data_IF_772846088698
#
_entry.id   IF_772846088698
#
_cell.length_a   1.000
_cell.length_b   1.000
_cell.length_c   1.000
_cell.angle_alpha   90.00
_cell.angle_beta   90.00
_cell.angle_gamma   90.00
#
_symmetry.space_group_name_H-M   'P 1'
#
loop_
_entity.id
_entity.type
_entity.pdbx_description
1 polymer ?
#
# COMPACT_ATOMS: atom_id res chain seq x y z
N UNK A 1 26.36 -29.74 -44.76
CA UNK A 1 26.35 -28.35 -44.68
C UNK A 1 25.52 -28.07 -43.25
N UNK A 2 26.17 -27.99 -42.31
CA UNK A 2 25.66 -27.29 -40.73
C UNK A 2 25.32 -25.93 -40.51
N UNK A 3 23.76 -25.74 -40.51
CA UNK A 3 23.61 -24.33 -40.88
C UNK A 3 23.70 -23.82 -39.08
N UNK A 4 24.36 -22.20 -39.93
CA UNK A 4 24.73 -21.26 -38.98
C UNK A 4 23.69 -20.50 -37.96
N UNK A 5 22.28 -21.41 -37.52
CA UNK A 5 21.44 -20.96 -36.89
C UNK A 5 21.00 -20.41 -35.50
N UNK A 6 22.35 -21.17 -34.98
CA UNK A 6 22.30 -21.66 -33.44
C UNK A 6 22.70 -20.21 -32.31
N UNK A 7 22.88 -19.13 -33.34
CA UNK A 7 23.56 -18.09 -32.07
C UNK A 7 22.34 -16.81 -31.67
N UNK A 8 21.86 -16.52 -33.13
CA UNK A 8 21.37 -15.27 -32.80
C UNK A 8 19.81 -15.53 -32.87
N UNK A 9 19.35 -17.07 -33.00
CA UNK A 9 17.85 -17.20 -32.01
C UNK A 9 17.54 -17.38 -30.83
N UNK A 10 19.07 -18.67 -30.83
CA UNK A 10 19.12 -18.29 -28.95
C UNK A 10 19.49 -17.42 -28.09
N UNK A 11 19.70 -16.09 -28.45
CA UNK A 11 19.99 -14.58 -27.84
C UNK A 11 18.39 -14.11 -27.86
N UNK A 12 17.55 -14.47 -29.19
CA UNK A 12 16.76 -13.85 -29.29
C UNK A 12 15.64 -14.46 -28.28
N UNK A 13 15.67 -15.86 -28.21
CA UNK A 13 14.73 -16.28 -27.23
C UNK A 13 14.79 -16.20 -25.66
N UNK A 14 16.46 -15.66 -25.60
CA UNK A 14 17.19 -15.55 -24.09
C UNK A 14 16.38 -13.86 -23.55
N UNK A 15 16.47 -13.23 -24.29
CA UNK A 15 16.15 -11.63 -24.42
C UNK A 15 14.46 -11.17 -23.38
N UNK A 16 13.49 -12.10 -24.12
CA UNK A 16 12.43 -12.41 -23.12
C UNK A 16 12.79 -12.44 -21.94
N UNK A 17 13.67 -13.96 -21.87
CA UNK A 17 13.54 -14.46 -20.44
C UNK A 17 14.02 -13.43 -19.52
N UNK A 18 15.00 -12.94 -19.89
CA UNK A 18 15.69 -11.82 -18.75
C UNK A 18 15.08 -10.81 -18.88
N UNK A 19 14.05 -10.03 -20.00
CA UNK A 19 13.02 -8.95 -19.52
C UNK A 19 12.01 -9.25 -18.36
N UNK A 20 11.53 -10.19 -18.81
CA UNK A 20 10.31 -10.59 -18.21
C UNK A 20 11.29 -11.14 -16.42
N UNK A 21 12.37 -11.27 -16.24
CA UNK A 21 12.51 -11.84 -14.54
C UNK A 21 12.82 -10.31 -14.45
N UNK A 22 13.74 -9.43 -15.04
CA UNK A 22 13.58 -8.11 -14.22
C UNK A 22 12.47 -7.29 -13.93
N UNK A 23 11.27 -7.34 -15.33
CA UNK A 23 9.82 -7.42 -14.51
C UNK A 23 9.39 -7.92 -13.26
N UNK A 24 9.51 -9.15 -13.54
CA UNK A 24 9.02 -9.64 -12.18
C UNK A 24 9.95 -9.28 -10.79
N UNK A 25 11.42 -9.59 -10.52
CA UNK A 25 12.05 -8.57 -9.64
C UNK A 25 11.98 -7.25 -9.29
N UNK A 26 11.30 -6.19 -10.07
CA UNK A 26 11.09 -4.96 -10.44
C UNK A 26 10.00 -4.76 -9.55
N UNK A 27 8.66 -5.43 -10.05
CA UNK A 27 7.47 -5.61 -9.32
C UNK A 27 7.39 -5.85 -7.89
N UNK A 28 7.86 -6.99 -7.87
CA UNK A 28 8.06 -7.66 -6.33
C UNK A 28 8.81 -6.84 -5.12
N UNK A 29 10.32 -6.36 -5.53
CA UNK A 29 10.57 -5.32 -4.80
C UNK A 29 9.85 -3.52 -4.56
N UNK A 30 9.02 -3.00 -5.39
CA UNK A 30 8.14 -2.11 -5.52
C UNK A 30 6.84 -2.38 -4.82
N UNK A 31 6.08 -3.67 -4.52
CA UNK A 31 5.09 -4.38 -4.16
C UNK A 31 5.65 -4.56 -2.31
N UNK A 32 7.01 -4.55 -2.33
CA UNK A 32 7.34 -4.82 -0.93
C UNK A 32 7.65 -3.62 0.20
N UNK A 33 7.92 -2.30 -1.10
CA UNK A 33 8.14 -0.99 -0.72
C UNK A 33 6.67 -0.43 -0.24
N UNK A 34 5.69 -0.88 -0.81
CA UNK A 34 4.82 -0.07 -1.28
C UNK A 34 3.84 -1.18 0.44
N UNK A 35 3.90 -2.09 0.44
CA UNK A 35 3.36 -2.91 2.23
C UNK A 35 4.21 -2.77 3.06
N UNK A 36 5.52 -1.96 3.04
CA UNK A 36 6.00 -1.84 4.04
C UNK A 36 6.22 -0.15 4.46
N UNK A 37 5.91 0.82 3.71
CA UNK A 37 5.07 1.97 3.48
C UNK A 37 3.93 2.20 4.60
N UNK A 38 2.70 1.26 3.59
CA UNK A 38 1.33 1.41 4.33
C UNK A 38 1.21 1.03 5.66
N UNK A 39 2.32 -0.30 5.93
CA UNK A 39 2.12 -0.85 7.76
C UNK A 39 3.01 0.35 7.91
N UNK A 40 3.70 0.64 7.90
CA UNK A 40 4.70 1.93 8.34
C UNK A 40 4.00 3.31 8.98
N UNK A 41 3.31 3.75 7.90
CA UNK A 41 1.97 4.65 8.15
C UNK A 41 0.61 4.29 8.75
N UNK A 42 0.07 2.95 9.36
CA UNK A 42 -0.68 2.69 9.94
C UNK A 42 -0.43 2.81 11.47
N UNK A 43 0.80 2.18 11.30
CA UNK A 43 1.68 1.61 12.48
C UNK A 43 2.33 3.03 13.35
N UNK A 44 2.26 3.93 12.70
CA UNK A 44 2.83 5.23 13.02
C UNK A 44 1.17 6.06 13.47
N UNK A 45 0.23 6.16 12.75
CA UNK A 45 -0.97 6.56 13.53
C UNK A 45 -1.58 5.73 14.91
N UNK A 46 -1.67 4.60 14.81
CA UNK A 46 -1.86 3.77 15.95
C UNK A 46 -1.20 4.14 17.24
N UNK A 47 -0.19 4.08 17.06
CA UNK A 47 1.23 4.87 18.39
C UNK A 47 0.52 6.42 18.27
N UNK A 48 0.57 7.06 17.27
CA UNK A 48 -0.05 8.15 17.48
C UNK A 48 -1.63 8.43 18.68
N UNK A 49 -2.46 8.00 18.16
CA UNK A 49 -3.80 7.18 18.63
C UNK A 49 -3.62 6.60 20.27
N UNK A 50 -2.77 5.88 20.40
CA UNK A 50 -2.44 5.22 21.78
C UNK A 50 -2.33 6.08 22.58
N UNK A 51 -1.05 7.51 22.38
CA UNK A 51 0.09 8.23 22.99
C UNK A 51 -1.80 9.83 23.11
N UNK A 52 -2.76 9.52 22.09
CA UNK A 52 -3.22 10.75 22.28
C UNK A 52 -4.52 9.89 23.76
N UNK A 53 -5.00 8.92 23.35
CA UNK A 53 -5.92 8.48 24.59
C UNK A 53 -4.92 8.29 25.50
N UNK A 54 -4.03 7.91 26.08
CA UNK A 54 -3.57 8.17 26.90
C UNK A 54 -3.10 9.45 27.72
N UNK A 55 -3.28 10.68 26.93
CA UNK A 55 -3.35 12.16 27.05
C UNK A 55 -4.72 12.28 27.95
N UNK A 56 -5.35 11.68 27.19
CA UNK A 56 -7.15 12.73 26.52
C UNK A 56 -7.69 11.96 28.48
N UNK A 57 -7.24 10.52 28.60
CA UNK A 57 -7.01 9.63 29.91
C UNK A 57 -6.87 10.25 30.79
N UNK A 58 -5.71 10.87 31.23
CA UNK A 58 -5.83 11.88 32.19
C UNK A 58 -6.72 13.28 32.55
N UNK A 59 -6.97 13.64 31.48
CA UNK A 59 -8.42 14.74 31.76
C UNK A 59 -9.69 14.45 31.84
N UNK A 60 -9.81 13.50 31.28
CA UNK A 60 -11.32 13.00 30.15
C UNK A 60 -11.64 11.60 30.50
N UNK A 61 -11.41 10.40 31.38
CA UNK A 61 -11.79 8.87 31.23
C UNK A 61 -12.58 8.60 29.98
N UNK A 62 -13.74 9.63 30.13
CA UNK A 62 -14.84 9.10 29.76
C UNK A 62 -14.91 9.48 27.80
N UNK A 63 -14.39 10.54 27.96
CA UNK A 63 -14.52 10.96 26.51
C UNK A 63 -13.09 10.38 25.85
N UNK A 64 -11.85 9.54 26.59
CA UNK A 64 -10.90 9.25 25.86
C UNK A 64 -11.29 7.28 25.35
N UNK A 65 -11.93 7.22 26.09
CA UNK A 65 -13.00 5.59 26.12
C UNK A 65 -13.94 6.22 24.76
N UNK A 66 -14.48 7.05 25.48
CA UNK A 66 -15.23 6.94 23.71
C UNK A 66 -14.91 7.14 21.99
N UNK A 67 -13.99 8.05 21.91
CA UNK A 67 -13.55 8.46 20.67
C UNK A 67 -12.16 7.28 20.28
N UNK A 68 -11.65 7.09 21.55
CA UNK A 68 -10.20 5.93 21.31
C UNK A 68 -10.25 4.52 20.77
N UNK A 69 -10.75 3.98 21.50
CA UNK A 69 -11.06 2.73 21.80
C UNK A 69 -11.39 1.84 20.73
N UNK A 70 -12.53 2.20 19.96
CA UNK A 70 -13.33 1.74 18.72
C UNK A 70 -12.47 2.27 17.59
N UNK A 71 -11.74 3.04 17.42
CA UNK A 71 -10.89 3.79 16.38
C UNK A 71 -9.59 2.92 16.40
N UNK A 72 -8.41 2.36 17.55
CA UNK A 72 -7.32 1.47 17.39
C UNK A 72 -7.83 0.62 17.19
N UNK A 73 -8.85 -0.14 18.23
CA UNK A 73 -9.42 -1.61 17.41
C UNK A 73 -9.76 -1.58 16.12
N UNK A 74 -10.08 -0.82 14.93
CA UNK A 74 -10.69 -0.65 13.74
C UNK A 74 -8.89 -0.51 13.03
N UNK A 75 -8.39 0.04 13.68
CA UNK A 75 -6.62 0.35 12.73
C UNK A 75 -6.34 -1.15 12.98
N UNK A 76 -6.48 -1.29 14.51
CA UNK A 76 -5.85 -2.78 14.81
C UNK A 76 -5.84 -3.99 13.66
N UNK A 77 -7.29 -3.95 14.21
CA UNK A 77 -7.63 -5.25 12.61
C UNK A 77 -7.68 -4.86 11.02
N UNK A 78 -7.76 -3.55 10.90
CA UNK A 78 -7.16 -2.82 9.42
C UNK A 78 -5.72 -3.51 8.89
N UNK A 79 -4.80 -2.72 9.68
CA UNK A 79 -3.26 -3.08 9.70
C UNK A 79 -3.15 -4.75 9.86
N UNK A 80 -3.67 -5.40 10.87
CA UNK A 80 -3.78 -6.79 11.00
C UNK A 80 -4.09 -7.53 9.11
N UNK A 81 -5.37 -7.07 8.61
CA UNK A 81 -6.04 -7.81 7.19
C UNK A 81 -5.14 -7.08 5.70
N UNK A 82 -4.27 -6.23 6.04
CA UNK A 82 -3.02 -5.88 4.86
C UNK A 82 -1.97 -6.75 4.74
N UNK A 83 -1.72 -7.74 5.78
CA UNK A 83 -0.95 -8.68 5.62
C UNK A 83 -1.74 -9.98 4.83
N UNK A 84 -3.17 -10.23 4.56
CA UNK A 84 -3.26 -11.35 4.36
C UNK A 84 -4.02 -11.65 2.82
N UNK A 85 -4.72 -10.09 2.08
CA UNK A 85 -5.37 -10.51 0.90
C UNK A 85 -4.70 -8.71 0.42
N UNK A 86 -4.33 -8.82 -1.02
CA UNK A 86 -5.06 -7.91 -1.73
C UNK A 86 -6.23 -7.84 -2.34
N UNK A 87 -6.36 -6.79 -2.67
CA UNK A 87 -7.94 -6.01 -2.21
C UNK A 87 -8.22 -6.03 -3.83
N UNK A 88 -8.97 -6.89 -4.52
CA UNK A 88 -8.92 -6.72 -5.67
C UNK A 88 -9.51 -5.46 -6.89
N UNK A 89 -8.61 -5.00 -7.89
CA UNK A 89 -9.17 -4.29 -8.86
C UNK A 89 -9.87 -3.08 -8.61
N UNK A 90 -9.61 -2.22 -8.62
CA UNK A 90 -10.27 -0.90 -9.28
C UNK A 90 -9.34 -0.25 -10.58
N UNK A 91 -9.94 0.60 -11.15
CA UNK A 91 -9.24 1.26 -12.52
C UNK A 91 -8.46 2.23 -11.87
N UNK A 92 -7.51 2.26 -11.33
CA UNK A 92 -6.74 3.56 -11.39
C UNK A 92 -4.90 3.04 -12.02
N UNK A 93 -5.07 3.93 -13.27
CA UNK A 93 -4.37 3.95 -14.36
C UNK A 93 -2.87 4.80 -13.92
N UNK A 94 -1.98 3.64 -13.51
CA UNK A 94 -0.66 4.05 -13.12
C UNK A 94 0.48 4.14 -15.41
N UNK A 95 0.20 4.94 -15.61
CA UNK A 95 0.85 4.83 -16.97
C UNK A 95 2.06 4.33 -17.36
N UNK A 96 3.02 3.86 -16.31
CA UNK A 96 4.25 2.95 -16.55
C UNK A 96 3.52 1.39 -16.10
N UNK A 97 2.60 1.08 -15.07
CA UNK A 97 2.06 -0.05 -15.07
C UNK A 97 0.86 -0.29 -16.16
N UNK A 98 0.44 0.38 -16.65
CA UNK A 98 -0.32 0.52 -18.29
C UNK A 98 0.85 0.14 -19.26
N UNK A 99 1.73 0.54 -19.27
CA UNK A 99 2.65 0.38 -20.46
C UNK A 99 3.56 -1.01 -20.35
N UNK A 100 3.66 -1.33 -19.45
CA UNK A 100 4.23 -3.16 -18.87
C UNK A 100 3.36 -3.53 -19.36
N UNK A 101 2.32 -3.45 -18.53
CA UNK A 101 1.22 -4.61 -19.16
C UNK A 101 0.50 -4.68 -20.12
N UNK A 102 1.07 -3.64 -21.08
CA UNK A 102 0.85 -3.48 -22.72
C UNK A 102 1.65 -4.68 -23.42
N UNK A 103 3.40 -4.45 -22.65
CA UNK A 103 3.98 -4.50 -23.39
C UNK A 103 4.64 -6.36 -22.59
N UNK A 104 3.67 -6.99 -21.77
CA UNK A 104 3.58 -8.56 -21.22
C UNK A 104 2.72 -8.67 -22.27
N UNK A 105 1.59 -8.34 -22.63
CA UNK A 105 1.10 -8.52 -23.47
C UNK A 105 0.87 -8.72 -24.75
N UNK A 106 1.68 -7.55 -25.24
CA UNK A 106 2.27 -7.70 -26.72
C UNK A 106 3.21 -9.08 -26.84
N UNK A 107 3.83 -9.56 -25.55
CA UNK A 107 4.62 -10.72 -25.27
C UNK A 107 3.70 -11.75 -25.74
N UNK A 108 2.57 -11.57 -24.85
CA UNK A 108 1.89 -13.34 -24.58
C UNK A 108 0.98 -13.44 -26.15
N UNK A 109 0.46 -12.55 -26.76
CA UNK A 109 0.22 -12.69 -28.64
C UNK A 109 1.18 -13.07 -28.99
N UNK A 110 2.56 -12.95 -29.20
CA UNK A 110 3.80 -13.55 -30.15
C UNK A 110 4.19 -14.57 -29.33
N UNK A 111 3.75 -15.54 -28.75
CA UNK A 111 3.73 -16.87 -27.95
C UNK A 111 4.88 -17.79 -28.30
N UNK A 112 5.67 -17.58 -30.22
CA UNK A 112 6.25 -18.42 -30.68
C UNK A 112 7.76 -17.60 -30.02
N UNK A 113 7.91 -16.22 -29.57
CA UNK A 113 8.57 -16.09 -29.32
C UNK A 113 9.23 -16.15 -28.08
N UNK A 114 8.26 -16.95 -27.07
CA UNK A 114 8.54 -17.17 -26.05
C UNK A 114 9.25 -18.19 -25.37
N UNK A 115 8.98 -19.38 -26.11
CA UNK A 115 10.11 -20.78 -26.46
C UNK A 115 10.17 -21.20 -24.47
N UNK A 116 11.01 -21.36 -24.11
CA UNK A 116 11.26 -21.68 -22.51
C UNK A 116 10.93 -20.45 -21.68
N UNK A 117 10.73 -19.49 -22.17
CA UNK A 117 10.27 -18.49 -20.81
C UNK A 117 8.96 -18.33 -20.97
N UNK A 118 7.67 -19.10 -21.38
CA UNK A 118 6.51 -19.04 -20.91
C UNK A 118 6.06 -19.14 -19.43
N UNK A 119 6.57 -19.40 -18.44
CA UNK A 119 6.43 -19.86 -17.19
C UNK A 119 6.70 -18.15 -16.49
N UNK A 120 7.76 -17.57 -17.00
CA UNK A 120 8.72 -16.76 -16.67
C UNK A 120 7.51 -15.48 -17.17
N UNK A 121 6.68 -15.75 -18.15
CA UNK A 121 5.85 -14.35 -18.30
C UNK A 121 4.81 -14.41 -17.38
N UNK A 122 4.16 -15.67 -17.22
CA UNK A 122 2.91 -15.92 -16.10
C UNK A 122 3.61 -15.37 -15.04
N UNK A 123 4.64 -15.10 -14.41
CA UNK A 123 5.38 -15.07 -13.13
C UNK A 123 5.00 -13.65 -13.33
N UNK A 124 5.92 -12.69 -14.28
CA UNK A 124 6.15 -11.10 -14.21
C UNK A 124 4.80 -10.62 -14.12
N UNK A 125 3.52 -11.32 -15.25
CA UNK A 125 2.15 -10.74 -14.79
C UNK A 125 1.65 -10.97 -14.02
N UNK A 126 1.60 -11.90 -13.11
CA UNK A 126 1.36 -11.91 -11.88
C UNK A 126 1.88 -11.00 -10.72
N UNK A 127 2.84 -10.70 -10.66
CA UNK A 127 3.84 -10.00 -9.82
C UNK A 127 3.25 -8.83 -9.80
N UNK A 128 3.42 -8.19 -11.79
CA UNK A 128 2.68 -6.94 -12.23
C UNK A 128 1.26 -6.57 -11.08
N UNK A 129 0.06 -7.92 -11.77
CA UNK A 129 -0.92 -7.83 -11.18
C UNK A 129 -1.15 -7.51 -9.65
N UNK A 130 0.02 -7.76 -8.60
CA UNK A 130 0.22 -8.01 -7.10
C UNK A 130 0.41 -6.46 -7.14
N UNK A 131 1.47 -6.29 -7.63
CA UNK A 131 2.09 -4.79 -7.71
C UNK A 131 0.81 -3.19 -7.39
N UNK A 132 0.25 -3.56 -8.67
CA UNK A 132 -1.45 -2.83 -9.06
C UNK A 132 -2.62 -3.31 -8.20
N UNK A 133 -2.81 -4.47 -7.15
CA UNK A 133 -3.51 -4.10 -6.28
C UNK A 133 -2.95 -3.88 -5.34
N UNK A 134 -1.65 -3.59 -4.95
CA UNK A 134 -0.92 -3.60 -3.73
C UNK A 134 -1.07 -1.99 -3.47
N UNK A 135 -0.71 -0.67 -4.47
CA UNK A 135 -0.68 -0.01 -4.94
C UNK A 135 -2.90 0.78 -4.80
N UNK A 136 -3.22 0.25 -5.14
CA UNK A 136 -4.56 0.51 -4.27
C UNK A 136 -4.95 0.42 -3.05
N UNK A 137 -4.95 -0.64 -2.74
CA UNK A 137 -4.45 -0.48 -1.51
C UNK A 137 -3.93 0.77 -0.43
N UNK A 138 -3.13 0.59 -0.86
CA UNK A 138 -2.12 1.80 -0.52
C UNK A 138 -2.88 3.19 -0.56
N UNK A 139 -3.16 3.81 -1.79
CA UNK A 139 -4.24 4.28 -2.27
C UNK A 139 -5.31 5.20 -1.07
N UNK A 140 -6.36 3.41 -1.05
CA UNK A 140 -6.86 3.38 0.14
C UNK A 140 -6.86 3.70 1.31
N UNK A 141 -5.77 3.33 1.80
CA UNK A 141 -5.35 3.43 3.36
C UNK A 141 -4.78 4.98 3.30
N UNK A 142 -4.26 5.02 2.55
CA UNK A 142 -4.16 6.86 2.16
C UNK A 142 -5.29 8.00 2.37
N UNK A 143 -6.46 7.12 1.82
CA UNK A 143 -7.62 7.98 1.72
C UNK A 143 -8.08 7.97 3.49
N UNK A 144 -8.22 6.55 3.96
CA UNK A 144 -8.58 6.29 4.94
C UNK A 144 -8.12 6.76 6.16
N UNK A 145 -6.70 7.39 6.08
CA UNK A 145 -5.79 8.03 7.49
C UNK A 145 -6.00 9.55 6.95
N UNK A 146 -6.19 9.82 5.90
CA UNK A 146 -6.48 11.37 5.91
C UNK A 146 -8.31 11.78 6.50
N UNK A 147 -9.09 10.66 6.03
CA UNK A 147 -10.73 11.45 6.69
C UNK A 147 -10.55 10.91 8.35
N UNK A 148 -10.04 10.05 8.69
CA UNK A 148 -9.92 9.89 10.04
C UNK A 148 -9.09 10.90 10.49
N UNK A 149 -7.89 11.02 10.33
CA UNK A 149 -7.45 11.95 10.78
C UNK A 149 -8.33 13.54 11.18
N UNK A 150 -9.32 13.77 10.30
CA UNK A 150 -9.91 14.73 10.08
C UNK A 150 -11.05 14.84 11.24
N UNK A 151 -12.07 12.72 11.25
CA UNK A 151 -12.70 12.89 12.05
C UNK A 151 -12.41 13.42 13.27
N UNK A 152 -11.13 13.00 13.63
CA UNK A 152 -10.45 13.03 14.48
C UNK A 152 -10.10 14.33 15.50
N UNK A 153 -9.76 15.29 14.64
CA UNK A 153 -9.62 16.32 15.07
C UNK A 153 -11.01 16.80 15.15
N UNK A 154 -12.46 17.12 14.38
CA UNK A 154 -12.80 17.28 14.86
C UNK A 154 -14.01 17.01 16.15
N UNK A 155 -13.61 15.48 16.44
CA UNK A 155 -14.33 14.85 17.79
C UNK A 155 -13.50 15.55 19.12
N UNK A 156 -12.14 16.15 18.69
CA UNK A 156 -11.32 16.39 19.31
C UNK A 156 -11.63 17.78 19.86
N UNK A 157 -11.68 18.82 18.85
CA UNK A 157 -12.34 20.28 18.84
C UNK A 157 -13.64 20.14 19.88
N UNK A 158 -14.34 19.30 19.67
CA UNK A 158 -15.89 19.90 20.40
C UNK A 158 -15.49 19.80 21.94
N UNK A 159 -14.25 19.09 22.30
CA UNK A 159 -14.03 19.14 24.01
C UNK A 159 -13.20 20.31 24.18
N UNK A 160 -12.83 21.21 23.27
CA UNK A 160 -12.10 22.57 23.59
C UNK A 160 -12.90 23.52 24.83
N UNK A 161 -13.75 23.13 24.90
CA UNK A 161 -14.86 24.47 26.24
C UNK A 161 -14.79 23.55 27.31
N UNK A 162 -13.21 23.10 27.83
CA UNK A 162 -13.31 22.53 28.75
C UNK A 162 -12.50 23.48 29.43
N UNK A 163 -12.01 23.75 31.35
CA UNK A 163 -10.81 24.46 31.53
C UNK A 163 -9.53 24.77 30.85
N UNK A 164 -8.62 25.79 31.66
CA UNK A 164 -7.68 26.39 30.88
C UNK A 164 -6.61 25.34 30.84
N UNK A 165 -6.34 24.26 31.74
CA UNK A 165 -5.48 22.84 31.52
C UNK A 165 -5.77 21.86 30.67
N UNK A 166 -7.45 21.80 30.39
CA UNK A 166 -8.05 20.74 29.38
C UNK A 166 -7.70 21.44 28.20
N UNK A 167 -7.77 22.80 28.17
CA UNK A 167 -7.66 23.55 26.53
C UNK A 167 -6.43 23.04 25.88
N UNK A 168 -4.99 23.19 27.21
CA UNK A 168 -4.12 23.24 26.48
C UNK A 168 -3.30 21.90 26.33
N UNK A 169 -4.33 20.51 27.05
CA UNK A 169 -3.84 19.49 26.25
C UNK A 169 -4.64 19.44 25.45
N UNK A 170 -5.70 19.42 24.74
CA UNK A 170 -6.97 19.37 23.58
C UNK A 170 -5.84 20.27 22.54
N UNK A 171 -5.41 21.37 22.76
CA UNK A 171 -4.78 22.25 21.85
C UNK A 171 -3.70 21.09 21.20
N UNK A 172 -2.73 20.67 22.30
CA UNK A 172 -1.74 19.72 21.66
C UNK A 172 -1.67 18.52 21.20
N UNK A 173 -3.12 18.25 21.01
CA UNK A 173 -3.76 16.84 20.31
C UNK A 173 -3.89 17.35 19.40
N UNK A 174 -4.42 18.16 19.08
CA UNK A 174 -5.11 18.97 17.60
C UNK A 174 -3.27 19.11 17.00
N UNK A 175 -2.29 19.49 17.76
CA UNK A 175 -1.19 19.65 16.93
C UNK A 175 -0.97 18.68 16.41
N UNK A 176 -0.66 17.45 17.29
CA UNK A 176 -0.29 15.83 17.02
C UNK A 176 -0.98 14.88 16.19
N UNK A 177 -2.45 15.72 15.87
CA UNK A 177 -3.60 14.96 14.52
C UNK A 177 -3.04 15.32 13.10
N UNK A 178 -2.76 16.60 13.42
CA UNK A 178 -1.80 17.58 11.85
C UNK A 178 -0.49 17.04 11.41
N UNK A 179 0.06 16.42 12.44
CA UNK A 179 1.85 16.08 11.71
C UNK A 179 1.69 14.62 11.44
#
# INVERSE_FOLDING_TARGET
MSVAADSSMQKAEQLPGKYLSEVKKKSDRVEHQVNKRADKALSRLLRQEKKMKARLWKVDSVAAKNIFTKSIDSLGSLKSGLKGKVMSKLPMGNSYLDSLGSSLKFLEGKGNLLGASKDKLAGATGSLESLQGKLQQADQIKAYIREHKKELKEQLSKYTVSPKTCRRSIRKLITMVSR
#
